data_IF_890567221341
#
_entry.id   IF_890567221341
#
_cell.length_a   1.000
_cell.length_b   1.000
_cell.length_c   1.000
_cell.angle_alpha   90.00
_cell.angle_beta   90.00
_cell.angle_gamma   90.00
#
_symmetry.space_group_name_H-M   'P 1'
#
loop_
_entity.id
_entity.type
_entity.pdbx_description
1 polymer ?
#
# COMPACT_ATOMS: atom_id res chain seq x y z
N UNK A 1 7.20 4.06 -7.97
CA UNK A 1 5.75 4.46 -8.40
C UNK A 1 4.82 4.97 -7.02
N UNK A 2 4.36 6.04 -6.78
CA UNK A 2 3.42 6.47 -5.86
C UNK A 2 2.46 5.48 -5.08
N UNK A 3 3.16 4.84 -4.03
CA UNK A 3 1.84 4.39 -3.48
C UNK A 3 1.24 5.19 -1.78
N UNK A 4 0.13 5.06 -1.67
CA UNK A 4 -0.66 5.68 -0.81
C UNK A 4 -1.08 4.08 0.17
N UNK A 5 -1.49 5.05 1.41
CA UNK A 5 -1.92 4.31 2.63
C UNK A 5 -3.64 4.32 1.91
N UNK A 6 -4.20 2.66 2.20
CA UNK A 6 -5.52 2.54 1.40
C UNK A 6 -5.33 2.10 -0.08
N UNK A 7 -4.09 1.88 -0.86
CA UNK A 7 -4.30 1.39 -2.31
C UNK A 7 -3.88 -0.19 -2.31
N UNK A 8 -4.56 -0.88 -2.65
CA UNK A 8 -4.67 -2.40 -3.16
C UNK A 8 -3.39 -2.32 -3.94
N UNK A 9 -2.05 -3.21 -3.39
CA UNK A 9 -1.05 -3.66 -4.55
C UNK A 9 -0.79 -5.16 -4.73
N UNK A 10 0.09 -4.88 -5.99
CA UNK A 10 0.63 -6.33 -5.88
C UNK A 10 2.58 -6.21 -5.97
N UNK A 11 2.84 -7.47 -5.15
CA UNK A 11 3.96 -7.08 -4.91
C UNK A 11 4.96 -7.98 -5.81
N UNK A 12 6.03 -8.15 -6.39
CA UNK A 12 6.94 -9.10 -6.78
C UNK A 12 6.98 -10.42 -6.71
N UNK A 13 7.03 -10.62 -5.59
CA UNK A 13 6.88 -12.16 -5.16
C UNK A 13 5.08 -12.86 -5.21
N UNK A 14 4.33 -11.70 -5.99
CA UNK A 14 2.76 -12.18 -6.05
C UNK A 14 2.02 -12.37 -5.18
N UNK A 15 1.94 -11.52 -3.96
CA UNK A 15 1.41 -11.07 -2.66
C UNK A 15 0.72 -9.92 -3.60
N UNK A 16 -0.62 -10.10 -2.83
CA UNK A 16 -1.09 -9.06 -2.94
C UNK A 16 -2.13 -8.35 -1.62
N UNK A 17 -2.32 -7.38 -0.99
CA UNK A 17 -2.78 -6.77 0.21
C UNK A 17 -3.42 -5.21 -0.34
N UNK A 18 -4.24 -4.95 0.96
CA UNK A 18 -4.02 -3.46 1.11
C UNK A 18 -2.90 -2.79 2.15
N UNK A 19 -2.29 -1.84 1.79
CA UNK A 19 -1.52 -0.70 2.28
C UNK A 19 -1.93 0.08 3.73
N UNK A 20 -1.65 -0.55 4.67
CA UNK A 20 -2.06 0.03 5.68
C UNK A 20 -1.42 1.13 6.51
N UNK A 21 0.23 1.42 6.20
CA UNK A 21 0.95 2.34 6.46
C UNK A 21 1.86 2.71 5.42
N UNK A 22 2.11 3.77 5.50
CA UNK A 22 3.77 4.01 4.92
C UNK A 22 3.92 4.86 6.09
N UNK A 23 5.61 4.62 5.45
CA UNK A 23 6.86 5.76 6.26
C UNK A 23 7.97 5.81 5.58
N UNK A 24 9.35 6.13 6.38
CA UNK A 24 10.13 6.83 5.51
C UNK A 24 10.91 7.51 5.04
N UNK A 25 12.06 8.29 5.19
CA UNK A 25 11.97 9.21 4.73
C UNK A 25 13.43 9.24 3.11
N UNK A 26 13.99 8.27 3.23
CA UNK A 26 15.38 8.12 2.25
C UNK A 26 14.77 6.66 1.49
N UNK A 27 13.84 5.81 2.36
CA UNK A 27 13.42 4.50 1.70
C UNK A 27 11.90 4.34 2.19
N UNK A 28 10.87 4.35 1.56
CA UNK A 28 9.65 4.21 1.63
C UNK A 28 9.21 2.59 1.96
N UNK A 29 8.85 2.68 3.50
CA UNK A 29 8.72 1.56 3.41
C UNK A 29 6.75 1.59 3.65
N UNK A 30 6.44 0.02 3.60
CA UNK A 30 4.88 0.30 3.38
C UNK A 30 4.54 -1.49 4.32
N UNK A 31 3.35 -0.87 5.01
CA UNK A 31 3.12 -2.19 5.70
C UNK A 31 1.53 -2.62 4.72
N UNK A 32 1.84 -3.91 4.60
CA UNK A 32 0.84 -4.74 3.19
C UNK A 32 0.22 -5.69 4.76
N UNK A 33 -1.19 -5.36 4.89
CA UNK A 33 -2.31 -6.14 5.59
C UNK A 33 -2.78 -7.01 3.81
N UNK A 34 -2.61 -8.59 4.59
CA UNK A 34 -3.17 -9.83 3.07
C UNK A 34 -4.64 -10.04 3.64
N UNK A 35 -4.87 -11.20 2.40
CA UNK A 35 -6.22 -11.12 2.91
C UNK A 35 -6.25 -12.10 4.17
N UNK A 36 -5.60 -12.82 4.38
CA UNK A 36 -5.70 -13.92 5.89
C UNK A 36 -5.15 -12.78 6.95
N UNK A 37 -5.38 -11.64 7.18
CA UNK A 37 -5.04 -10.66 8.26
C UNK A 37 -3.84 -10.15 9.15
N UNK A 38 -3.18 -10.68 8.28
CA UNK A 38 -1.33 -11.02 9.05
C UNK A 38 -1.25 -9.59 7.87
N UNK A 39 -0.26 -8.77 8.74
CA UNK A 39 0.66 -7.97 8.18
C UNK A 39 2.04 -8.15 7.99
N UNK A 40 2.69 -7.41 6.98
CA UNK A 40 4.25 -7.76 6.75
C UNK A 40 5.03 -6.34 6.30
N UNK A 41 5.87 -6.17 6.63
CA UNK A 41 6.73 -4.64 6.22
C UNK A 41 6.97 -4.93 4.66
N UNK A 42 7.35 -4.01 3.88
CA UNK A 42 7.54 -4.48 2.39
C UNK A 42 8.25 -3.06 2.01
N UNK A 43 8.76 -3.02 1.12
CA UNK A 43 9.43 -1.41 0.31
C UNK A 43 8.45 -1.37 -1.12
N UNK A 44 8.90 0.13 -1.00
CA UNK A 44 7.54 0.30 -2.40
C UNK A 44 8.00 -0.14 -3.46
N UNK A 45 9.61 -0.54 -3.51
CA UNK A 45 10.27 -0.81 -4.82
C UNK A 45 10.14 -2.89 -5.21
N UNK A 46 9.05 -3.22 -4.05
CA UNK A 46 8.40 -4.69 -4.28
C UNK A 46 7.07 -4.39 -4.92
N UNK A 47 6.80 -3.26 -4.79
CA UNK A 47 5.48 -3.26 -5.41
C UNK A 47 5.52 -2.75 -7.04
N UNK A 48 5.04 -3.92 -7.82
CA UNK A 48 4.57 -3.74 -8.96
C UNK A 48 3.46 -3.35 -9.63
N UNK A 49 2.57 -3.64 -9.21
CA UNK A 49 1.36 -2.52 -9.70
C UNK A 49 0.41 -2.45 -8.42
N UNK A 50 -0.47 -1.23 -8.70
CA UNK A 50 -1.51 -0.50 -8.00
C UNK A 50 -2.72 -1.78 -8.67
N UNK A 51 -3.36 -2.28 -7.79
CA UNK A 51 -4.58 -2.90 -8.22
C UNK A 51 -5.64 -1.71 -8.47
N UNK A 52 -6.15 -1.43 -7.63
CA UNK A 52 -6.92 -0.29 -6.99
C UNK A 52 -6.68 0.65 -5.96
N UNK A 53 -7.12 1.43 -6.11
CA UNK A 53 -7.25 3.16 -5.45
C UNK A 53 -8.36 3.66 -5.14
N UNK A 54 -9.24 3.16 -3.69
CA UNK A 54 -9.59 3.73 -2.96
C UNK A 54 -9.81 5.38 -3.54
N UNK A 55 -10.89 5.78 -4.14
CA UNK A 55 -11.13 7.47 -3.92
C UNK A 55 -11.28 7.47 -2.32
N UNK A 56 -10.37 7.94 -1.58
CA UNK A 56 -10.20 9.15 -0.66
C UNK A 56 -12.10 9.69 -0.70
N UNK A 57 -12.64 9.22 0.11
CA UNK A 57 -14.13 9.82 0.91
C UNK A 57 -13.95 11.48 0.44
N UNK A 58 -13.98 12.38 -0.03
CA UNK A 58 -13.29 13.69 -0.32
C UNK A 58 -13.87 14.74 1.09
N UNK A 59 -12.85 14.54 1.89
CA UNK A 59 -13.10 15.53 2.75
C UNK A 59 -13.65 16.51 2.44
N UNK A 60 -14.82 16.84 2.58
CA UNK A 60 -15.49 18.46 1.75
C UNK A 60 -15.13 19.37 2.92
N UNK A 61 -13.97 19.95 1.80
CA UNK A 61 -13.34 21.20 2.26
C UNK A 61 -14.63 22.01 3.28
N UNK A 62 -14.09 21.72 4.34
CA UNK A 62 -15.34 22.62 5.31
C UNK A 62 -14.08 23.95 6.41
#
# INVERSE_FOLDING_TARGET
MIVLKGDIVRTNSGETGEVTDVWGLASTFLRLKKDDGKTKPIFESDVIEIIKRPKSPSRGRR
#
